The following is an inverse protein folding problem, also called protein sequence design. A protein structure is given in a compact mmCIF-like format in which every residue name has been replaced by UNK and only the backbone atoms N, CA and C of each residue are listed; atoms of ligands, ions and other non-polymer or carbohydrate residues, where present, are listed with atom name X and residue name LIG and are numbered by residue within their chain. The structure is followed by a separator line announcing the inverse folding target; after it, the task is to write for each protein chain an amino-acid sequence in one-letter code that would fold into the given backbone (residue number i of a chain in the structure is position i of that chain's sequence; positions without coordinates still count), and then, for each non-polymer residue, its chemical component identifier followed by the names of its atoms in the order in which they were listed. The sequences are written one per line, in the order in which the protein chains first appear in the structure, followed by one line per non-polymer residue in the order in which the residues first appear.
data_IF_947188549458
#
_entry.id   IF_947188549458
#
_cell.length_a   1.000
_cell.length_b   1.000
_cell.length_c   1.000
_cell.angle_alpha   90.00
_cell.angle_beta   90.00
_cell.angle_gamma   90.00
#
_symmetry.space_group_name_H-M   'P 1'
#
loop_
_entity.id
_entity.type
_entity.pdbx_description
1 polymer ?
#
# COMPACT_ATOMS: atom_id res chain seq x y z
N UNK A 1 -49.71 -58.78 -4.48
CA UNK A 1 -48.30 -58.94 -4.93
C UNK A 1 -48.10 -58.36 -6.11
N UNK A 2 -47.82 -56.78 -5.45
CA UNK A 2 -47.81 -55.51 -6.07
C UNK A 2 -46.70 -54.88 -5.20
N UNK A 3 -45.72 -55.26 -4.40
CA UNK A 3 -44.78 -53.99 -3.60
C UNK A 3 -43.52 -54.56 -3.83
N UNK A 4 -43.12 -55.46 -4.86
CA UNK A 4 -41.53 -55.80 -5.00
C UNK A 4 -40.67 -55.24 -6.21
N UNK A 5 -41.41 -54.42 -7.02
CA UNK A 5 -40.88 -54.02 -8.44
C UNK A 5 -40.58 -52.77 -8.28
N UNK A 6 -40.75 -51.84 -7.18
CA UNK A 6 -40.55 -50.43 -7.52
C UNK A 6 -38.70 -49.83 -6.76
N UNK A 7 -38.58 -51.36 -5.80
CA UNK A 7 -36.91 -50.49 -5.08
C UNK A 7 -35.93 -51.10 -5.93
N UNK A 8 -36.25 -52.12 -7.18
CA UNK A 8 -35.32 -52.33 -8.40
C UNK A 8 -34.76 -51.62 -9.05
N UNK A 9 -35.54 -50.34 -8.98
CA UNK A 9 -35.25 -49.27 -10.62
C UNK A 9 -34.87 -48.03 -10.19
N UNK A 10 -34.44 -48.31 -8.24
CA UNK A 10 -33.95 -46.49 -7.67
C UNK A 10 -33.03 -46.95 -7.35
N UNK A 11 -32.22 -48.55 -6.75
CA UNK A 11 -31.31 -48.55 -6.12
C UNK A 11 -29.67 -48.40 -7.60
N UNK A 12 -30.14 -48.01 -8.93
CA UNK A 12 -28.55 -48.14 -9.46
C UNK A 12 -29.11 -46.55 -9.77
N UNK A 13 -30.24 -46.17 -9.73
CA UNK A 13 -30.13 -44.30 -9.62
C UNK A 13 -29.89 -43.40 -8.55
N UNK A 14 -29.79 -44.29 -7.05
CA UNK A 14 -29.02 -43.97 -6.29
C UNK A 14 -27.95 -44.44 -6.15
N UNK A 15 -27.14 -45.26 -6.67
CA UNK A 15 -25.96 -45.34 -6.93
C UNK A 15 -25.24 -44.56 -7.60
N UNK A 16 -25.56 -44.21 -8.68
CA UNK A 16 -25.24 -42.96 -9.77
C UNK A 16 -25.13 -41.71 -9.27
N UNK A 17 -25.95 -41.74 -8.30
CA UNK A 17 -26.61 -39.96 -7.60
C UNK A 17 -25.18 -39.90 -6.17
N UNK A 18 -24.84 -41.35 -5.26
CA UNK A 18 -23.88 -41.45 -4.63
C UNK A 18 -22.22 -41.26 -5.22
N UNK A 19 -21.97 -41.92 -6.83
CA UNK A 19 -21.36 -41.69 -7.43
C UNK A 19 -20.85 -40.36 -7.85
N UNK A 20 -21.63 -39.71 -8.45
CA UNK A 20 -21.86 -38.10 -8.98
C UNK A 20 -21.66 -37.22 -7.42
N UNK A 21 -22.05 -37.65 -6.68
CA UNK A 21 -21.96 -37.02 -5.04
C UNK A 21 -20.07 -37.37 -4.76
N UNK A 22 -20.11 -38.52 -5.10
CA UNK A 22 -18.43 -38.77 -4.86
C UNK A 22 -17.68 -38.13 -5.45
N UNK A 23 -17.95 -38.04 -6.58
CA UNK A 23 -16.63 -37.52 -7.83
C UNK A 23 -16.80 -35.88 -7.58
N UNK A 24 -18.15 -35.07 -7.52
CA UNK A 24 -17.79 -33.62 -6.87
C UNK A 24 -17.58 -33.38 -5.26
N UNK A 25 -17.28 -34.40 -4.67
CA UNK A 25 -16.50 -34.13 -3.18
C UNK A 25 -14.99 -34.67 -3.53
N UNK A 26 -14.49 -35.03 -4.71
CA UNK A 26 -13.47 -35.10 -5.17
C UNK A 26 -12.78 -34.41 -5.79
N UNK A 27 -13.22 -33.34 -5.65
CA UNK A 27 -12.32 -31.90 -6.24
C UNK A 27 -11.26 -31.63 -5.00
N UNK A 28 -10.40 -32.75 -4.72
CA UNK A 28 -9.34 -33.06 -3.74
C UNK A 28 -9.12 -31.37 -3.64
N UNK A 29 -9.72 -30.79 -2.28
CA UNK A 29 -8.95 -29.67 -1.95
C UNK A 29 -7.74 -30.02 -1.78
N UNK A 30 -6.62 -29.91 -2.53
CA UNK A 30 -5.21 -30.01 -2.84
C UNK A 30 -4.58 -28.80 -1.64
N UNK A 31 -4.15 -29.95 -0.85
CA UNK A 31 -3.88 -28.68 0.67
C UNK A 31 -2.14 -27.75 -0.13
N UNK A 32 -2.28 -26.73 -0.51
CA UNK A 32 -1.18 -26.44 -0.62
C UNK A 32 0.06 -26.77 0.50
N UNK A 33 0.76 -27.72 -0.07
CA UNK A 33 2.18 -28.22 0.72
C UNK A 33 2.04 -27.15 1.60
N UNK A 34 2.70 -27.38 2.77
CA UNK A 34 3.22 -26.57 4.01
C UNK A 34 4.46 -25.59 3.06
N UNK A 35 5.03 -25.74 2.15
CA UNK A 35 6.36 -25.41 1.49
C UNK A 35 5.85 -24.10 0.86
N UNK A 36 4.71 -24.43 -0.17
CA UNK A 36 4.21 -23.37 -1.12
C UNK A 36 3.56 -22.00 -0.53
N UNK A 37 3.23 -21.86 0.74
CA UNK A 37 2.42 -21.36 1.78
C UNK A 37 4.06 -20.76 2.51
N UNK A 38 4.64 -20.96 2.87
CA UNK A 38 5.64 -20.71 3.65
C UNK A 38 6.21 -19.55 2.19
N UNK A 39 6.90 -20.14 1.30
CA UNK A 39 7.44 -19.42 0.72
C UNK A 39 6.46 -18.17 -0.23
N UNK A 40 5.29 -18.38 -0.06
CA UNK A 40 4.18 -17.13 -0.05
C UNK A 40 4.51 -15.97 0.79
N UNK A 41 4.19 -16.73 1.86
CA UNK A 41 4.09 -15.80 2.88
C UNK A 41 6.21 -14.88 3.41
N UNK A 42 6.85 -15.85 2.99
CA UNK A 42 7.88 -14.96 2.66
C UNK A 42 8.26 -14.11 2.17
N UNK A 43 7.74 -14.78 0.51
CA UNK A 43 7.56 -13.34 -0.89
C UNK A 43 7.26 -12.02 -0.90
N UNK A 44 5.83 -12.14 0.21
CA UNK A 44 4.69 -11.12 1.01
C UNK A 44 5.53 -10.24 2.13
N UNK A 45 6.41 -10.92 2.94
CA UNK A 45 7.27 -10.16 4.08
C UNK A 45 8.18 -9.32 3.37
N UNK A 46 9.04 -10.34 2.59
CA UNK A 46 10.02 -9.24 1.69
C UNK A 46 9.73 -8.13 1.14
N UNK A 47 8.91 -8.48 0.36
CA UNK A 47 8.03 -7.37 -0.16
C UNK A 47 7.67 -6.16 0.57
N UNK A 48 7.28 -6.33 1.38
CA UNK A 48 6.85 -5.48 2.17
C UNK A 48 7.82 -4.89 2.95
N UNK A 49 8.79 -5.09 3.83
CA UNK A 49 10.18 -4.75 3.82
C UNK A 49 11.08 -3.83 2.94
N UNK A 50 11.29 -4.44 2.11
CA UNK A 50 11.24 -3.61 0.52
C UNK A 50 10.80 -2.23 0.40
N UNK A 51 9.76 -2.57 0.29
CA UNK A 51 8.78 -1.07 -0.05
C UNK A 51 8.90 0.20 1.61
N UNK A 52 8.76 -0.68 3.03
CA UNK A 52 9.29 0.32 3.37
C UNK A 52 10.17 0.89 4.30
N UNK A 53 11.19 -0.14 3.73
CA UNK A 53 13.13 0.67 3.86
C UNK A 53 13.36 1.18 2.48
N UNK A 54 12.77 1.05 1.48
CA UNK A 54 13.27 1.99 0.11
C UNK A 54 12.18 3.21 0.06
N UNK A 55 11.05 3.16 0.42
CA UNK A 55 10.06 4.34 0.68
C UNK A 55 10.40 5.19 1.98
N UNK A 56 11.32 4.88 3.24
CA UNK A 56 11.39 5.30 4.19
C UNK A 56 12.97 6.51 3.42
N UNK A 57 13.54 5.59 2.74
CA UNK A 57 14.92 6.00 2.60
C UNK A 57 14.83 7.33 1.13
N UNK A 58 13.53 7.08 0.67
CA UNK A 58 13.11 8.23 -0.57
C UNK A 58 12.53 9.07 0.34
N UNK A 59 11.90 8.94 1.44
CA UNK A 59 11.22 10.20 2.02
C UNK A 59 12.13 10.91 2.60
N UNK A 60 13.20 11.11 2.86
CA UNK A 60 14.61 11.85 2.97
C UNK A 60 14.89 12.36 2.45
N UNK A 61 15.39 11.58 0.58
CA UNK A 61 15.67 12.47 -0.79
C UNK A 61 14.51 13.59 -0.72
N UNK A 62 13.47 12.85 -1.02
CA UNK A 62 12.05 14.23 -0.52
C UNK A 62 12.48 15.60 -0.03
N UNK A 63 12.47 15.01 1.35
CA UNK A 63 12.40 15.89 2.03
C UNK A 63 13.72 16.93 2.65
N UNK A 64 15.06 17.04 1.54
CA UNK A 64 15.83 17.49 1.07
C UNK A 64 15.75 17.91 0.25
N UNK A 65 15.49 17.75 -0.98
CA UNK A 65 14.47 18.27 -2.45
C UNK A 65 13.73 19.15 -2.33
N UNK A 66 12.73 19.09 -1.11
CA UNK A 66 11.91 20.22 -0.43
C UNK A 66 12.64 21.56 0.10
N UNK A 67 13.30 21.13 1.18
CA UNK A 67 13.86 22.12 1.81
C UNK A 67 14.79 23.44 0.22
N UNK A 68 15.48 22.53 -0.43
CA UNK A 68 16.13 23.29 -1.39
C UNK A 68 15.56 24.09 -2.46
N UNK A 69 14.24 23.51 -2.76
CA UNK A 69 12.72 24.38 -3.54
C UNK A 69 11.81 25.26 -2.82
N UNK A 70 12.37 25.45 -1.13
CA UNK A 70 11.26 26.14 -0.61
C UNK A 70 9.95 25.70 -0.49
N UNK A 71 9.56 24.41 -1.35
CA UNK A 71 8.16 23.87 -1.52
C UNK A 71 7.97 23.29 0.14
N UNK A 72 6.83 23.79 0.56
CA UNK A 72 5.62 23.62 2.30
C UNK A 72 5.16 22.10 1.62
N UNK A 73 5.49 21.23 1.80
CA UNK A 73 4.54 19.74 1.88
C UNK A 73 3.46 20.30 2.54
N UNK A 74 2.11 19.68 2.17
CA UNK A 74 0.98 19.24 2.81
C UNK A 74 1.17 18.03 3.85
N UNK A 75 1.10 18.64 5.02
CA UNK A 75 1.23 17.84 6.36
C UNK A 75 0.37 17.53 7.20
N UNK A 76 0.10 16.26 7.48
CA UNK A 76 -1.17 15.74 8.22
C UNK A 76 -1.00 16.40 9.33
N UNK A 77 -2.17 17.04 9.92
CA UNK A 77 -2.48 17.41 11.18
C UNK A 77 -2.88 16.77 12.05
N UNK A 78 -2.76 17.04 13.05
CA UNK A 78 -3.52 15.76 14.60
C UNK A 78 -5.09 15.86 14.45
N UNK A 79 -5.64 16.76 13.98
CA UNK A 79 -7.00 17.19 13.90
C UNK A 79 -6.84 15.91 11.79
N UNK A 80 -6.47 16.05 11.08
CA UNK A 80 -6.61 14.99 9.59
C UNK A 80 -6.65 13.47 9.93
N UNK A 81 -5.34 13.75 11.33
CA UNK A 81 -5.25 12.10 11.24
C UNK A 81 -6.37 11.41 12.43
N UNK A 82 -6.52 12.22 13.48
CA UNK A 82 -7.91 11.72 14.13
C UNK A 82 -9.16 11.49 13.11
N UNK A 83 -9.47 12.26 11.98
CA UNK A 83 -10.89 12.10 11.26
C UNK A 83 -10.80 11.06 10.05
N UNK A 84 -9.17 10.75 9.91
CA UNK A 84 -8.73 9.23 8.78
C UNK A 84 -10.12 8.35 8.99
N UNK A 85 -9.79 7.85 9.96
CA UNK A 85 -10.74 6.53 10.64
C UNK A 85 -11.80 7.01 9.92
N UNK A 86 -12.59 8.17 10.32
CA UNK A 86 -13.88 8.27 9.89
C UNK A 86 -14.28 8.10 8.27
N UNK A 87 -13.15 8.64 7.81
CA UNK A 87 -13.40 9.45 6.45
C UNK A 87 -13.05 7.78 5.47
N UNK A 88 -12.60 7.12 6.03
CA UNK A 88 -12.12 5.61 5.78
C UNK A 88 -13.14 5.14 5.80
N UNK A 89 -13.92 4.53 7.38
CA UNK A 89 -15.31 4.08 7.51
C UNK A 89 -16.20 4.77 6.44
N UNK A 90 -16.66 5.98 6.09
CA UNK A 90 -17.76 6.66 5.74
C UNK A 90 -17.27 5.97 3.89
N UNK A 91 -15.99 5.96 3.48
CA UNK A 91 -15.41 5.48 1.89
C UNK A 91 -15.62 4.34 1.77
N UNK A 92 -15.61 3.35 2.38
CA UNK A 92 -15.69 2.02 2.84
C UNK A 92 -16.96 1.23 2.84
N UNK A 93 -17.96 2.00 3.70
CA UNK A 93 -19.43 2.04 3.52
C UNK A 93 -20.07 1.98 2.44
N UNK A 94 -19.64 3.48 1.95
CA UNK A 94 -19.91 4.24 0.42
C UNK A 94 -19.82 3.05 -0.87
N UNK A 95 -18.56 2.70 -0.47
CA UNK A 95 -18.48 1.52 -1.42
C UNK A 95 -19.40 0.22 -1.53
N UNK A 96 -19.34 -0.08 -0.32
CA UNK A 96 -20.25 -1.32 -0.27
C UNK A 96 -21.41 -1.24 -0.27
N UNK A 97 -22.14 -0.29 -0.51
CA UNK A 97 -23.54 0.78 -0.87
C UNK A 97 -23.38 0.34 -2.07
N UNK A 98 -22.33 0.91 -2.79
CA UNK A 98 -22.02 1.09 -4.78
C UNK A 98 -22.24 -0.67 -5.27
N UNK A 99 -21.45 -1.21 -4.52
CA UNK A 99 -21.54 -3.20 -4.79
C UNK A 99 -23.00 -3.67 -4.60
N UNK A 100 -23.51 -2.84 -3.86
CA UNK A 100 -25.25 -3.18 -3.65
C UNK A 100 -26.33 -3.34 -4.67
N UNK A 101 -25.63 -1.77 -5.12
CA UNK A 101 -26.72 -1.08 -5.90
C UNK A 101 -26.12 -1.66 -7.59
N UNK A 102 -25.14 -1.50 -7.78
CA UNK A 102 -24.49 -1.98 -9.45
C UNK A 102 -23.61 -3.47 -9.17
N UNK A 103 -23.87 -4.01 -10.35
CA UNK A 103 -22.82 -5.10 -10.88
C UNK A 103 -21.46 -5.14 -10.46
N UNK A 104 -20.61 -6.02 -10.08
CA UNK A 104 -19.44 -5.97 -9.77
C UNK A 104 -18.50 -5.71 -11.20
N UNK A 105 -19.03 -6.15 -12.07
CA UNK A 105 -18.21 -5.77 -13.69
C UNK A 105 -18.14 -4.65 -13.48
N UNK A 106 -18.93 -3.81 -13.56
CA UNK A 106 -18.98 -1.87 -13.90
C UNK A 106 -17.95 -1.41 -12.42
N UNK A 107 -17.82 -2.00 -11.77
CA UNK A 107 -17.21 -1.31 -10.37
C UNK A 107 -15.69 -1.94 -10.79
N UNK A 108 -15.27 -3.31 -10.85
CA UNK A 108 -14.17 -3.95 -11.76
C UNK A 108 -13.60 -2.72 -12.56
N UNK A 109 -14.37 -2.53 -13.96
CA UNK A 109 -13.95 -1.79 -14.72
C UNK A 109 -13.64 -0.45 -14.90
N UNK A 110 -14.54 0.53 -14.04
CA UNK A 110 -13.71 1.36 -13.50
C UNK A 110 -12.83 1.87 -12.50
N UNK A 111 -12.86 0.83 -11.64
CA UNK A 111 -11.59 0.83 -10.39
C UNK A 111 -10.27 0.31 -11.50
N UNK A 112 -10.36 -0.36 -12.47
CA UNK A 112 -9.02 -0.71 -13.26
C UNK A 112 -8.76 0.28 -13.84
N UNK A 113 -9.53 1.11 -14.89
CA UNK A 113 -9.03 2.34 -15.53
C UNK A 113 -8.56 3.14 -14.66
N UNK A 114 -9.03 3.87 -13.49
CA UNK A 114 -8.60 4.68 -12.45
C UNK A 114 -6.89 4.14 -11.87
N UNK A 115 -7.02 2.91 -11.42
CA UNK A 115 -5.80 2.13 -11.02
C UNK A 115 -4.27 1.90 -12.32
N UNK A 116 -5.02 1.72 -13.83
CA UNK A 116 -3.83 1.94 -14.77
C UNK A 116 -3.84 3.46 -14.84
N UNK A 117 -4.63 4.61 -14.99
CA UNK A 117 -4.36 6.26 -14.86
C UNK A 117 -2.90 6.09 -13.54
N UNK A 118 -3.44 6.18 -12.39
CA UNK A 118 -2.78 6.32 -11.34
C UNK A 118 -1.07 5.56 -11.42
N UNK A 119 -1.49 4.18 -11.68
CA UNK A 119 -0.35 3.06 -11.80
C UNK A 119 0.68 3.26 -12.54
N UNK A 120 0.16 4.05 -13.93
CA UNK A 120 1.58 4.29 -14.99
C UNK A 120 2.37 5.71 -14.37
N UNK A 121 2.01 6.55 -13.38
CA UNK A 121 2.47 7.70 -12.67
C UNK A 121 3.02 7.30 -11.84
N UNK A 122 2.36 6.34 -10.77
CA UNK A 122 3.35 5.80 -9.81
C UNK A 122 4.17 4.71 -9.89
N UNK A 123 4.34 4.00 -11.20
CA UNK A 123 5.69 3.42 -11.84
C UNK A 123 6.16 4.26 -12.12
N UNK A 124 6.03 5.05 -12.72
CA UNK A 124 7.22 6.52 -13.22
C UNK A 124 7.97 6.90 -12.49
N UNK A 125 7.47 7.31 -11.23
CA UNK A 125 7.74 7.56 -10.29
C UNK A 125 8.79 6.74 -8.95
N UNK A 126 8.13 5.81 -9.21
CA UNK A 126 9.14 4.68 -8.51
C UNK A 126 10.71 4.40 -9.81
N UNK A 127 10.66 4.20 -10.67
CA UNK A 127 11.57 4.03 -11.62
C UNK A 127 12.28 5.46 -11.34
N UNK A 128 12.39 6.68 -11.67
CA UNK A 128 13.00 7.97 -12.00
C UNK A 128 14.03 7.84 -11.42
N UNK A 129 13.87 7.28 -9.76
CA UNK A 129 15.67 7.79 -9.29
C UNK A 129 17.00 6.30 -9.51
N UNK A 130 15.93 5.26 -9.71
CA UNK A 130 16.74 4.13 -10.82
C UNK A 130 17.26 4.46 -12.17
N UNK A 131 16.46 5.49 -12.81
CA UNK A 131 16.91 5.50 -14.46
C UNK A 131 18.23 6.76 -14.06
N UNK A 132 18.20 7.68 -12.91
CA UNK A 132 18.73 9.07 -13.21
C UNK A 132 20.28 8.54 -12.48
N UNK A 133 20.31 7.63 -11.76
CA UNK A 133 21.34 6.67 -11.55
C UNK A 133 22.41 5.78 -12.47
N UNK A 134 21.31 5.46 -13.83
CA UNK A 134 22.66 5.00 -15.06
C UNK A 134 23.33 5.57 -15.80
N UNK A 135 24.32 5.21 -15.55
CA UNK A 135 25.37 6.47 -16.34
C UNK A 135 25.71 5.30 -17.33
N UNK A 136 24.88 5.27 -18.32
CA UNK A 136 24.89 4.47 -19.70
C UNK A 136 25.37 5.67 -21.08
N UNK A 137 26.43 5.64 -21.58
CA UNK A 137 26.56 7.21 -22.66
C UNK A 137 25.81 6.86 -23.43
N UNK A 138 24.86 6.16 -23.91
CA UNK A 138 23.64 6.13 -24.70
C UNK A 138 22.52 6.86 -24.26
N UNK A 139 22.24 6.70 -22.88
CA UNK A 139 21.13 7.53 -21.91
C UNK A 139 21.56 8.72 -21.85
N UNK A 140 22.95 9.39 -21.05
CA UNK A 140 23.73 10.68 -21.35
C UNK A 140 23.18 11.34 -21.96
N UNK A 141 23.64 10.55 -23.56
CA UNK A 141 23.46 11.44 -25.03
C UNK A 141 22.00 11.92 -25.24
N UNK A 142 21.12 11.27 -24.61
CA UNK A 142 19.51 11.08 -24.84
C UNK A 142 19.22 12.18 -23.77
N UNK A 143 19.85 12.22 -22.74
CA UNK A 143 19.39 13.03 -21.62
C UNK A 143 20.22 14.63 -21.45
N UNK A 144 20.69 14.87 -22.50
CA UNK A 144 20.89 16.34 -22.98
C UNK A 144 20.29 17.00 -23.68
N UNK A 145 19.07 16.24 -24.24
CA UNK A 145 18.10 17.12 -25.13
C UNK A 145 17.28 17.02 -24.00
N UNK A 146 17.47 18.39 -23.43
CA UNK A 146 15.93 18.91 -22.48
C UNK A 146 15.32 19.78 -23.20
N UNK A 147 13.53 19.39 -22.97
CA UNK A 147 12.62 19.91 -24.32
C UNK A 147 12.14 20.96 -22.97
N UNK A 148 11.56 22.29 -23.33
CA UNK A 148 11.09 23.56 -22.52
C UNK A 148 9.98 23.74 -23.55
N UNK A 149 8.52 23.10 -22.84
CA UNK A 149 7.73 23.60 -22.86
C UNK A 149 7.27 24.81 -21.92
N UNK A 150 7.14 26.12 -22.17
CA UNK A 150 6.57 27.44 -21.63
C UNK A 150 4.90 27.43 -21.96
N UNK A 151 4.19 27.29 -21.30
CA UNK A 151 3.13 27.91 -21.23
C UNK A 151 3.28 28.85 -20.50
N UNK A 152 3.01 30.23 -21.02
CA UNK A 152 2.36 31.65 -20.53
C UNK A 152 1.14 31.76 -21.39
N UNK A 153 0.28 31.91 -19.87
CA UNK A 153 -0.91 32.90 -20.11
C UNK A 153 -0.86 34.06 -19.86
N UNK A 154 -1.26 34.90 -20.83
CA UNK A 154 -0.70 36.32 -21.07
C UNK A 154 -1.96 37.11 -20.56
N UNK A 155 -2.44 36.94 -19.38
CA UNK A 155 -3.81 37.63 -19.26
C UNK A 155 -3.14 39.29 -18.45
N UNK A 156 -3.64 39.95 -19.31
CA UNK A 156 -3.18 41.53 -19.83
C UNK A 156 -3.70 42.30 -17.86
N UNK A 157 -2.31 43.05 -17.91
CA UNK A 157 -2.92 44.09 -16.55
C UNK A 157 -2.92 43.17 -14.87
N UNK A 158 -2.31 42.45 -14.42
CA UNK A 158 -1.44 42.95 -12.92
C UNK A 158 -0.37 42.09 -12.81
N UNK A 159 0.24 42.90 -12.29
CA UNK A 159 1.88 42.12 -11.90
C UNK A 159 1.60 41.60 -10.52
N UNK A 160 1.96 40.13 -10.63
CA UNK A 160 2.08 39.38 -9.46
C UNK A 160 2.45 37.87 -10.30
N UNK A 161 3.84 37.62 -9.69
CA UNK A 161 4.62 36.54 -10.28
C UNK A 161 3.95 35.38 -11.63
N UNK A 162 4.62 35.17 -12.26
CA UNK A 162 4.75 34.25 -13.51
C UNK A 162 4.50 33.30 -12.77
N UNK A 163 3.83 32.20 -12.60
CA UNK A 163 4.28 30.81 -12.18
C UNK A 163 4.37 30.01 -13.20
N UNK A 164 5.75 30.10 -13.48
CA UNK A 164 6.68 29.05 -14.65
C UNK A 164 6.51 27.23 -14.08
N UNK A 165 5.42 27.00 -14.57
CA UNK A 165 5.37 25.42 -14.16
C UNK A 165 6.33 24.80 -15.38
N UNK A 166 7.96 25.08 -15.52
CA UNK A 166 8.20 24.42 -16.04
C UNK A 166 9.18 22.72 -16.11
N UNK A 167 8.17 22.87 -17.03
CA UNK A 167 7.88 20.77 -16.89
C UNK A 167 9.37 20.65 -18.19
N UNK A 168 10.70 20.29 -17.09
CA UNK A 168 11.39 19.44 -18.01
C UNK A 168 11.10 18.07 -18.43
N UNK A 169 11.45 17.98 -19.11
CA UNK A 169 11.34 16.26 -19.61
C UNK A 169 12.24 15.86 -20.64
N UNK A 170 12.80 14.73 -20.54
CA UNK A 170 14.00 14.04 -21.19
C UNK A 170 13.34 13.12 -21.90
N UNK A 171 14.01 12.39 -23.24
CA UNK A 171 13.63 11.56 -24.23
C UNK A 171 13.97 10.02 -23.37
N UNK A 172 14.63 10.22 -22.09
CA UNK A 172 14.86 9.21 -21.01
C UNK A 172 13.21 8.83 -20.62
N UNK A 173 12.79 9.98 -19.93
CA UNK A 173 11.66 9.93 -19.60
C UNK A 173 10.43 9.29 -19.87
N UNK A 174 10.36 10.00 -21.48
CA UNK A 174 9.14 9.47 -22.74
C UNK A 174 8.95 7.77 -22.93
N UNK A 175 10.66 7.57 -23.32
CA UNK A 175 10.93 5.95 -23.10
C UNK A 175 10.50 5.24 -21.84
N UNK A 176 10.49 6.15 -20.77
CA UNK A 176 10.42 5.48 -19.43
C UNK A 176 8.84 5.38 -19.30
N UNK A 177 8.35 6.34 -19.37
CA UNK A 177 6.51 6.28 -19.54
C UNK A 177 5.77 5.33 -20.68
N UNK A 178 6.95 5.27 -21.49
CA UNK A 178 6.02 4.47 -22.46
C UNK A 178 6.05 3.03 -22.35
N UNK A 179 7.19 2.80 -21.49
CA UNK A 179 7.73 1.19 -21.19
C UNK A 179 6.34 1.47 -19.84
N UNK A 180 6.31 2.67 -18.88
CA UNK A 180 5.15 2.20 -18.51
C UNK A 180 3.61 1.77 -18.69
N UNK A 181 3.48 1.93 -19.89
CA UNK A 181 2.02 2.04 -20.43
C UNK A 181 2.07 1.19 -20.51
N UNK A 182 2.93 -0.22 -21.72
CA UNK A 182 3.07 -0.82 -21.89
C UNK A 182 2.56 -2.18 -20.59
N UNK A 183 3.22 -1.99 -19.22
CA UNK A 183 3.20 -2.57 -18.43
C UNK A 183 1.54 -2.41 -17.69
N UNK A 184 1.31 -1.47 -18.00
CA UNK A 184 -0.42 -1.31 -17.70
C UNK A 184 -1.59 -1.75 -18.45
N UNK A 185 -1.04 -1.96 -19.70
CA UNK A 185 -1.94 -2.56 -20.53
C UNK A 185 -1.60 -3.84 -20.50
N UNK A 186 -0.56 -4.38 -20.51
CA UNK A 186 -0.51 -6.28 -19.41
C UNK A 186 -1.30 -6.16 -18.49
N UNK A 187 -1.06 -5.30 -17.48
CA UNK A 187 -2.43 -5.96 -16.17
C UNK A 187 -3.67 -5.91 -16.82
N UNK A 188 -4.05 -4.87 -17.44
CA UNK A 188 -5.23 -4.65 -17.95
C UNK A 188 -5.69 -5.80 -18.68
N UNK A 189 -4.95 -6.35 -20.08
CA UNK A 189 -5.42 -7.38 -20.49
C UNK A 189 -5.33 -8.79 -19.79
N UNK A 190 -4.09 -9.13 -19.32
CA UNK A 190 -4.10 -10.33 -18.52
C UNK A 190 -4.50 -10.90 -17.15
N UNK A 191 -4.20 -9.49 -16.40
CA UNK A 191 -4.34 -9.30 -15.04
C UNK A 191 -3.46 -10.61 -14.16
N UNK A 192 -2.70 -10.05 -14.64
CA UNK A 192 -1.49 -11.14 -13.61
C UNK A 192 -0.86 -10.54 -12.41
N UNK A 193 -0.93 -11.41 -11.69
CA UNK A 193 -0.38 -11.03 -10.28
C UNK A 193 1.04 -10.50 -10.31
N UNK A 194 1.58 -10.57 -11.03
CA UNK A 194 3.05 -10.13 -11.30
C UNK A 194 2.82 -8.56 -11.75
N UNK A 195 2.09 -8.27 -12.55
CA UNK A 195 1.97 -6.80 -13.04
C UNK A 195 1.24 -6.15 -11.56
N UNK A 196 0.24 -6.49 -11.09
CA UNK A 196 -0.53 -6.53 -9.78
C UNK A 196 0.73 -6.05 -8.51
N UNK A 197 1.64 -6.94 -8.16
CA UNK A 197 2.35 -6.54 -7.30
C UNK A 197 3.59 -5.52 -7.70
N UNK A 198 3.63 -5.58 -9.24
CA UNK A 198 4.73 -4.43 -9.63
C UNK A 198 3.98 -2.92 -9.05
N UNK A 199 2.33 -2.62 -9.77
CA UNK A 199 2.20 -1.79 -8.95
C UNK A 199 1.62 -1.88 -7.93
N UNK A 200 1.75 -2.45 -6.76
CA UNK A 200 1.33 -2.79 -5.43
C UNK A 200 2.59 -2.23 -4.64
N UNK A 201 3.63 -3.01 -5.37
CA UNK A 201 4.78 -2.22 -4.95
C UNK A 201 5.11 -0.40 -4.89
N UNK A 202 4.90 -0.09 -6.00
CA UNK A 202 5.04 1.56 -6.75
C UNK A 202 4.03 2.05 -5.89
N UNK A 203 2.73 1.71 -5.66
CA UNK A 203 1.83 2.52 -4.62
C UNK A 203 2.48 2.53 -3.67
N UNK A 204 2.81 1.21 -3.19
CA UNK A 204 3.18 1.53 -1.43
C UNK A 204 4.60 2.45 -1.35
N UNK A 205 5.83 2.63 -2.41
CA UNK A 205 6.88 3.38 -2.12
C UNK A 205 6.48 4.66 -2.18
N UNK A 206 5.60 5.08 -2.90
CA UNK A 206 5.10 6.58 -3.42
C UNK A 206 4.35 6.96 -2.31
N UNK A 207 3.28 5.87 -1.75
CA UNK A 207 2.58 6.50 -0.65
C UNK A 207 3.20 6.82 0.61
N UNK A 208 3.84 5.89 0.89
CA UNK A 208 5.21 5.93 2.02
C UNK A 208 5.82 7.60 1.72
N UNK A 209 6.51 7.66 0.65
CA UNK A 209 7.06 8.88 0.32
C UNK A 209 6.38 10.58 0.30
N UNK A 210 4.82 10.23 -0.06
CA UNK A 210 3.78 11.06 -0.24
C UNK A 210 3.47 11.52 1.64
N UNK A 211 3.29 10.35 2.36
CA UNK A 211 2.49 10.62 3.19
C UNK A 211 3.51 11.67 4.17
N UNK A 212 3.27 12.83 4.55
CA UNK A 212 3.85 13.07 5.36
C UNK A 212 3.29 13.86 6.91
N UNK A 213 3.86 13.47 7.82
CA UNK A 213 3.09 13.68 9.40
C UNK A 213 4.43 15.03 9.29
N UNK A 214 4.12 15.94 10.43
CA UNK A 214 4.55 17.04 11.03
C UNK A 214 5.01 16.66 12.14
N UNK A 215 4.00 15.71 13.35
CA UNK A 215 4.72 15.28 14.65
C UNK A 215 4.94 14.05 14.48
N UNK A 216 5.37 13.46 15.33
CA UNK A 216 5.39 12.18 15.85
C UNK A 216 3.81 11.60 16.56
N UNK A 217 3.96 12.56 17.22
CA UNK A 217 2.42 12.23 18.00
C UNK A 217 1.32 11.96 16.75
N UNK A 218 0.97 12.69 15.55
CA UNK A 218 -0.13 12.87 14.96
C UNK A 218 0.00 11.34 14.30
N UNK A 219 1.19 10.57 13.72
CA UNK A 219 1.75 8.95 13.51
C UNK A 219 0.81 8.38 14.74
N UNK A 220 1.05 8.79 16.03
CA UNK A 220 0.32 7.72 16.98
C UNK A 220 -0.88 7.65 16.94
N UNK A 221 -1.72 9.26 17.16
CA UNK A 221 -3.04 9.23 16.71
C UNK A 221 -3.24 8.37 15.50
N UNK A 222 -3.08 8.41 14.19
CA UNK A 222 -3.49 8.32 12.86
C UNK A 222 -3.59 6.46 13.14
N UNK A 223 -2.11 5.79 13.79
CA UNK A 223 -1.89 4.19 13.90
C UNK A 223 -3.27 3.75 14.88
N UNK A 224 -3.52 4.41 16.04
CA UNK A 224 -4.18 4.38 17.20
C UNK A 224 -5.94 4.76 16.65
N UNK A 225 -6.42 5.48 15.73
CA UNK A 225 -7.21 5.46 15.43
C UNK A 225 -7.52 4.09 14.66
N UNK A 226 -6.53 4.10 13.15
CA UNK A 226 -6.28 2.85 12.32
C UNK A 226 -6.73 1.80 13.25
N UNK A 227 -6.08 1.38 14.59
CA UNK A 227 -6.18 -0.07 15.09
C UNK A 227 -7.66 -0.28 15.31
N UNK A 228 -8.41 0.50 16.25
CA UNK A 228 -9.95 1.13 16.15
C UNK A 228 -10.80 0.63 15.47
N UNK A 229 -10.31 1.26 14.20
CA UNK A 229 -11.24 0.99 12.32
C UNK A 229 -11.29 -0.31 12.67
N UNK A 230 -10.01 -1.08 12.15
CA UNK A 230 -9.78 -2.29 11.80
C UNK A 230 -10.20 -3.55 12.04
N UNK A 231 -10.60 -3.14 13.79
CA UNK A 231 -10.74 -4.37 14.66
C UNK A 231 -12.58 -3.99 14.62
N UNK A 232 -13.65 -2.58 14.28
CA UNK A 232 -14.67 -2.56 14.19
C UNK A 232 -14.98 -3.15 12.75
N UNK A 233 -14.39 -3.04 11.81
CA UNK A 233 -14.86 -3.38 10.42
C UNK A 233 -14.82 -4.99 10.15
N UNK A 234 -13.36 -5.42 10.94
CA UNK A 234 -13.13 -6.99 10.78
C UNK A 234 -13.91 -7.81 11.49
N UNK A 235 -14.52 -7.44 12.80
CA UNK A 235 -14.79 -8.53 13.63
C UNK A 235 -16.62 -8.12 13.88
N UNK A 236 -16.77 -6.56 13.33
CA UNK A 236 -17.98 -5.98 13.96
C UNK A 236 -18.82 -6.43 12.89
N UNK A 237 -18.42 -6.47 11.83
CA UNK A 237 -19.59 -6.29 10.43
C UNK A 237 -18.83 -7.33 9.31
N UNK A 238 -19.94 -7.63 8.09
CA UNK A 238 -19.43 -8.51 7.17
C UNK A 238 -18.99 -7.48 6.37
N UNK A 239 -19.09 -5.66 6.18
CA UNK A 239 -18.46 -5.38 4.87
C UNK A 239 -17.44 -5.11 4.31
N UNK A 240 -16.20 -5.44 5.53
CA UNK A 240 -14.89 -5.43 5.21
C UNK A 240 -14.79 -6.57 3.95
N UNK A 241 -15.07 -7.55 4.67
CA UNK A 241 -14.88 -9.16 3.92
C UNK A 241 -15.88 -9.11 2.37
N UNK A 242 -16.94 -8.66 2.40
CA UNK A 242 -17.61 -8.24 1.01
C UNK A 242 -17.13 -7.40 -0.11
N UNK A 243 -16.69 -6.24 0.61
CA UNK A 243 -15.73 -5.51 0.04
C UNK A 243 -14.29 -6.39 -0.53
N UNK A 244 -13.62 -6.75 0.00
CA UNK A 244 -12.26 -7.50 0.14
C UNK A 244 -12.50 -8.42 -1.24
N UNK A 245 -13.88 -8.95 -1.09
CA UNK A 245 -14.18 -10.24 -1.91
C UNK A 245 -14.63 -9.90 -2.83
N UNK A 246 -14.82 -8.66 -3.36
CA UNK A 246 -15.52 -8.12 -4.43
C UNK A 246 -14.76 -7.06 -5.65
N UNK A 247 -13.39 -6.92 -4.93
CA UNK A 247 -12.57 -6.17 -5.70
C UNK A 247 -11.00 -6.93 -5.80
N UNK A 248 -11.13 -6.54 -7.52
CA UNK A 248 -10.01 -7.33 -8.24
C UNK A 248 -9.14 -6.41 -8.64
N UNK A 249 -8.03 -5.93 -7.52
CA UNK A 249 -7.70 -4.61 -8.09
C UNK A 249 -6.27 -4.23 -6.95
N UNK A 250 -5.12 -3.53 -7.97
CA UNK A 250 -3.83 -3.71 -7.18
C UNK A 250 -3.35 -2.84 -6.15
N UNK A 251 -4.49 -3.40 -5.16
CA UNK A 251 -4.58 -2.62 -3.84
C UNK A 251 -4.32 -3.87 -2.81
N UNK A 252 -3.84 -4.75 -3.09
CA UNK A 252 -2.83 -6.00 -2.26
C UNK A 252 -1.90 -6.40 -3.17
N UNK A 253 -1.40 -7.14 -2.31
CA UNK A 253 0.08 -8.07 -2.66
C UNK A 253 -0.41 -9.35 -2.79
N UNK A 254 -0.31 -10.14 -4.28
CA UNK A 254 -0.42 -11.61 -4.45
C UNK A 254 0.13 -12.34 -4.17
N UNK A 255 0.56 -13.46 -3.88
CA UNK A 255 1.37 -14.58 -4.21
C UNK A 255 1.18 -15.65 -4.22
N UNK A 256 0.87 -16.79 -5.07
CA UNK A 256 0.65 -17.66 -5.76
C UNK A 256 0.74 -18.92 -4.32
N UNK A 257 0.13 -19.37 -3.33
CA UNK A 257 0.20 -20.56 -3.05
C UNK A 257 0.96 -21.45 -3.42
N UNK A 258 0.11 -21.99 -4.72
CA UNK A 258 0.35 -23.86 -5.15
C UNK A 258 1.82 -23.70 -6.23
N UNK A 259 2.23 -22.46 -5.90
CA UNK A 259 2.95 -22.16 -7.06
C UNK A 259 4.07 -23.50 -7.71
N UNK A 260 4.21 -23.90 -6.72
CA UNK A 260 5.01 -25.51 -6.53
C UNK A 260 4.67 -26.24 -7.39
N UNK A 261 3.19 -26.46 -7.40
CA UNK A 261 1.96 -27.34 -7.77
C UNK A 261 1.99 -27.08 -9.06
N UNK A 262 1.10 -26.03 -9.53
CA UNK A 262 0.38 -25.15 -10.92
C UNK A 262 0.93 -24.67 -11.66
N UNK A 263 2.49 -23.84 -11.23
CA UNK A 263 3.49 -23.46 -11.99
C UNK A 263 2.80 -21.92 -11.85
N UNK A 264 3.59 -20.99 -12.67
CA UNK A 264 3.33 -19.65 -12.71
C UNK A 264 2.21 -19.45 -13.01
N UNK A 265 1.70 -20.15 -14.13
CA UNK A 265 0.73 -19.62 -14.82
C UNK A 265 -0.71 -19.96 -14.55
N UNK A 266 -1.13 -21.33 -13.55
CA UNK A 266 -2.06 -22.18 -13.09
C UNK A 266 -2.46 -21.71 -11.78
N UNK A 267 -1.92 -21.12 -11.13
CA UNK A 267 -2.12 -21.20 -9.24
C UNK A 267 -3.45 -20.64 -9.31
N UNK A 268 -4.37 -21.05 -8.40
CA UNK A 268 -5.58 -20.67 -8.05
C UNK A 268 -5.56 -20.24 -6.48
N UNK A 269 -4.51 -20.76 -5.21
CA UNK A 269 -4.71 -19.80 -4.27
C UNK A 269 -3.79 -18.66 -4.30
N UNK A 270 -4.14 -17.92 -3.84
CA UNK A 270 -2.84 -15.99 -3.02
C UNK A 270 -2.88 -16.33 -2.07
N UNK A 271 -1.82 -16.15 -1.48
CA UNK A 271 -1.76 -15.42 -0.29
C UNK A 271 -1.70 -13.95 -0.46
N UNK A 272 -2.19 -12.92 0.15
CA UNK A 272 -2.94 -11.71 -0.09
C UNK A 272 -2.43 -11.25 1.72
N UNK A 273 -1.56 -9.53 1.03
CA UNK A 273 -1.45 -8.58 2.10
C UNK A 273 -1.79 -6.73 1.51
N UNK A 274 -2.52 -6.40 2.65
CA UNK A 274 -2.98 -5.08 1.76
C UNK A 274 -2.29 -4.28 2.09
N UNK A 275 -2.39 -3.28 0.88
CA UNK A 275 -0.75 -2.29 0.89
C UNK A 275 -1.60 -1.29 2.08
N UNK A 276 -2.19 -1.07 3.25
CA UNK A 276 -2.58 -0.32 4.05
C UNK A 276 -1.59 -0.85 5.11
N UNK A 277 -1.54 -2.46 5.00
CA UNK A 277 -0.87 -3.03 6.51
C UNK A 277 0.83 -2.03 6.33
N UNK A 278 1.30 -2.08 4.66
CA UNK A 278 2.62 -1.92 4.55
C UNK A 278 2.81 -0.25 4.55
N UNK A 279 1.70 0.66 3.97
CA UNK A 279 1.94 2.30 3.94
C UNK A 279 1.62 2.76 4.79
N UNK A 280 0.76 2.49 5.83
CA UNK A 280 0.35 2.99 7.01
C UNK A 280 1.46 3.15 8.21
N UNK A 281 2.03 1.82 8.66
CA UNK A 281 3.10 1.91 8.97
C UNK A 281 4.41 2.46 8.80
N UNK A 282 4.46 2.03 7.78
CA UNK A 282 6.09 2.58 6.77
C UNK A 282 5.76 3.72 6.90
N UNK A 283 4.73 4.78 6.43
CA UNK A 283 4.74 5.78 6.69
C UNK A 283 5.45 6.55 7.86
N UNK A 284 5.17 5.92 9.35
CA UNK A 284 5.32 6.08 10.79
C UNK A 284 6.73 5.53 11.08
N UNK A 285 7.20 4.51 10.33
CA UNK A 285 8.74 4.32 10.05
C UNK A 285 9.68 5.36 9.45
N UNK A 286 9.05 5.70 8.58
CA UNK A 286 9.68 7.39 7.56
C UNK A 286 9.68 8.20 8.71
N UNK A 287 8.44 8.37 9.30
CA UNK A 287 8.65 9.98 9.93
C UNK A 287 9.85 9.40 11.11
N UNK A 288 9.84 8.30 11.79
CA UNK A 288 11.28 7.63 12.37
C UNK A 288 12.30 8.04 12.29
N UNK A 289 12.58 7.64 11.04
CA UNK A 289 13.88 7.96 10.53
C UNK A 289 14.32 9.27 9.71
N UNK A 290 12.96 9.72 9.78
CA UNK A 290 13.33 11.73 9.65
C UNK A 290 13.74 12.35 10.90
N UNK A 291 13.03 11.80 11.78
CA UNK A 291 13.34 12.22 13.36
C UNK A 291 15.27 11.93 13.78
N UNK A 292 15.48 10.75 13.39
CA UNK A 292 16.35 9.92 13.67
C UNK A 292 17.74 10.84 12.77
N UNK A 293 17.57 11.31 11.80
CA UNK A 293 18.52 11.89 10.96
C UNK A 293 18.65 13.41 10.83
N UNK A 294 17.20 14.22 11.19
CA UNK A 294 17.90 15.31 12.33
C UNK A 294 18.28 15.21 13.44
N UNK A 295 18.03 14.81 14.60
CA UNK A 295 18.78 14.68 15.84
C UNK A 295 20.30 13.95 15.56
N UNK A 296 20.39 13.05 14.77
CA UNK A 296 22.08 12.73 14.58
C UNK A 296 21.56 11.77 13.30
N UNK A 297 22.69 12.28 12.17
CA UNK A 297 22.98 11.50 10.92
C UNK A 297 23.42 10.73 10.65
N UNK A 298 24.31 9.92 11.74
CA UNK A 298 24.90 8.64 11.32
C UNK A 298 23.77 7.61 12.24
N UNK A 299 22.73 8.05 13.03
CA UNK A 299 22.04 6.92 13.91
C UNK A 299 21.01 6.97 13.18
N UNK A 300 20.39 5.80 13.31
CA UNK A 300 18.96 5.02 12.77
C UNK A 300 18.44 4.28 13.64
N UNK A 301 18.68 4.76 15.02
CA UNK A 301 18.08 3.69 16.35
C UNK A 301 16.85 3.54 16.32
N UNK A 302 15.45 4.35 16.41
CA UNK A 302 14.39 4.65 16.20
C UNK A 302 13.77 3.94 14.83
N UNK A 303 14.38 4.26 13.77
CA UNK A 303 14.26 3.35 12.70
C UNK A 303 14.06 1.90 12.81
N UNK A 304 15.44 1.78 13.08
CA UNK A 304 15.86 0.30 13.30
C UNK A 304 15.10 -0.42 14.40
N UNK A 305 14.67 -0.12 15.31
CA UNK A 305 13.86 -0.10 16.69
C UNK A 305 12.14 -0.77 15.63
N UNK A 306 12.05 -0.06 15.44
CA UNK A 306 10.24 0.27 15.05
C UNK A 306 10.70 -0.74 13.39
N UNK A 307 11.40 -0.92 12.53
CA UNK A 307 11.39 -1.89 11.78
C UNK A 307 11.25 -3.20 12.13
N UNK A 308 12.18 -3.52 13.05
CA UNK A 308 12.36 -4.74 13.22
C UNK A 308 11.31 -5.54 14.27
N UNK A 309 10.39 -4.26 14.71
CA UNK A 309 9.00 -4.51 15.60
C UNK A 309 8.23 -4.60 14.20
N UNK A 310 8.11 -3.93 13.23
CA UNK A 310 6.79 -4.11 11.82
C UNK A 310 7.63 -5.83 11.59
N UNK A 311 8.59 -5.95 11.63
CA UNK A 311 8.79 -7.47 11.00
C UNK A 311 8.52 -8.57 11.87
N UNK A 312 8.90 -8.21 12.93
CA UNK A 312 8.20 -9.50 13.93
C UNK A 312 6.53 -8.95 14.08
N UNK A 313 6.14 -8.25 13.97
CA UNK A 313 4.47 -7.89 13.91
C UNK A 313 3.92 -8.66 12.51
N UNK A 314 4.53 -8.59 11.86
CA UNK A 314 4.14 -9.08 10.16
C UNK A 314 4.39 -10.51 10.55
N UNK A 315 5.31 -11.45 11.48
CA UNK A 315 5.75 -12.47 11.52
C UNK A 315 4.01 -13.04 12.65
N UNK A 316 4.20 -12.53 13.41
CA UNK A 316 2.97 -12.76 14.44
C UNK A 316 1.96 -12.90 13.14
N UNK A 317 1.09 -11.61 12.52
CA UNK A 317 -0.28 -12.02 12.22
C UNK A 317 -0.48 -12.82 11.09
N UNK A 318 1.20 -13.45 10.56
CA UNK A 318 1.12 -14.91 10.20
C UNK A 318 0.56 -15.85 10.55
N UNK A 319 1.38 -15.60 11.46
CA UNK A 319 1.47 -17.12 12.88
C UNK A 319 -0.11 -17.37 13.28
N UNK A 320 -0.61 -16.33 13.64
CA UNK A 320 -2.13 -16.03 14.20
C UNK A 320 -3.13 -16.86 13.21
N UNK A 321 -2.84 -16.02 11.68
CA UNK A 321 -3.75 -16.52 10.64
C UNK A 321 -3.63 -17.69 10.19
N UNK A 322 -2.32 -18.46 10.09
CA UNK A 322 -1.99 -20.10 10.44
C UNK A 322 -2.79 -20.83 11.79
N UNK A 323 -2.86 -20.06 12.88
CA UNK A 323 -3.10 -21.28 13.95
C UNK A 323 -5.00 -21.15 13.77
N UNK A 324 -5.53 -19.69 13.25
CA UNK A 324 -7.04 -19.73 13.47
C UNK A 324 -7.43 -19.57 11.73
N UNK A 325 -7.05 -19.55 11.13
CA UNK A 325 -7.83 -19.85 9.79
C UNK A 325 -8.49 -19.51 9.48
N UNK A 326 -8.69 -18.30 10.52
CA UNK A 326 -9.76 -16.66 9.75
C UNK A 326 -9.32 -15.57 9.77
N UNK A 327 -9.81 -14.58 9.04
CA UNK A 327 -9.41 -13.26 8.86
C UNK A 327 -9.30 -12.40 9.92
N UNK A 328 -8.12 -11.58 10.57
CA UNK A 328 -8.19 -11.00 11.54
C UNK A 328 -7.50 -9.66 10.85
N UNK A 329 -7.75 -8.41 11.97
CA UNK A 329 -7.13 -7.23 10.90
C UNK A 329 -5.76 -7.33 11.56
N UNK A 330 -4.86 -7.05 10.63
CA UNK A 330 -3.54 -7.00 10.77
C UNK A 330 -3.17 -5.86 11.53
N UNK A 331 -3.45 -4.50 12.18
CA UNK A 331 -3.17 -3.52 12.11
C UNK A 331 -3.49 -3.85 13.90
N UNK A 332 -4.08 -4.91 14.47
CA UNK A 332 -4.20 -5.54 15.70
C UNK A 332 -2.55 -5.86 16.55
N UNK A 333 -1.76 -5.98 15.82
CA UNK A 333 -0.65 -6.65 16.24
C UNK A 333 0.76 -5.26 15.60
N UNK A 334 0.52 -5.03 14.54
CA UNK A 334 1.27 -4.32 13.96
C UNK A 334 1.56 -3.07 14.75
N UNK A 335 0.21 -1.87 15.05
CA UNK A 335 0.55 -1.06 16.18
C UNK A 335 1.15 -0.90 17.04
N UNK A 336 0.31 -1.72 18.20
CA UNK A 336 1.38 -2.16 19.40
C UNK A 336 2.46 -2.20 19.39
N UNK A 337 2.95 -2.77 18.16
CA UNK A 337 4.55 -3.03 18.34
C UNK A 337 5.42 -2.28 17.62
N UNK A 338 4.47 -1.42 16.66
CA UNK A 338 5.55 -0.38 15.70
C UNK A 338 5.65 0.97 16.79
N UNK A 339 4.33 1.25 17.35
CA UNK A 339 4.57 2.31 18.14
C UNK A 339 5.01 2.35 19.28
N UNK A 340 4.59 0.86 19.93
CA UNK A 340 5.59 1.04 21.70
C UNK A 340 6.43 0.72 21.52
N UNK A 341 7.26 0.07 20.57
CA UNK A 341 9.05 0.01 20.95
C UNK A 341 9.78 1.03 20.53
N UNK A 342 9.16 1.92 20.14
CA UNK A 342 10.21 3.10 19.70
C UNK A 342 9.79 4.08 20.84
N UNK A 343 8.58 4.30 21.65
CA UNK A 343 8.26 4.92 22.82
C UNK A 343 8.94 4.36 23.37
N UNK A 344 8.78 3.16 24.08
CA UNK A 344 9.40 2.78 25.37
C UNK A 344 11.16 2.60 25.11
N UNK A 345 11.65 2.58 23.74
CA UNK A 345 13.07 3.54 23.28
C UNK A 345 13.18 4.76 23.69
N UNK A 346 12.48 5.68 23.57
CA UNK A 346 12.39 7.27 23.80
C UNK A 346 12.35 7.07 25.61
N UNK A 347 11.52 6.38 26.45
CA UNK A 347 11.60 6.09 27.84
C UNK A 347 12.70 5.88 28.95
N UNK A 348 13.01 5.04 27.84
CA UNK A 348 14.67 4.16 28.40
C UNK A 348 15.66 5.32 28.20
N UNK A 349 15.93 5.99 27.41
CA UNK A 349 17.24 7.04 26.58
C UNK A 349 16.52 8.17 27.52
N UNK A 350 15.39 8.33 28.23
CA UNK A 350 15.12 9.81 28.52
C UNK A 350 14.76 10.91 27.37
N UNK A 351 14.49 10.71 25.76
CA UNK A 351 14.58 11.08 24.81
C UNK A 351 13.11 11.43 24.80
N UNK A 352 11.90 11.74 25.38
CA UNK A 352 10.88 11.78 24.99
C UNK A 352 10.12 12.82 24.88
N UNK A 353 10.64 14.05 25.39
CA UNK A 353 10.15 15.62 25.19
C UNK A 353 10.92 15.59 23.82
N UNK A 354 12.10 15.42 23.40
CA UNK A 354 12.88 16.06 22.39
C UNK A 354 11.67 15.45 20.82
N UNK A 355 11.08 13.94 21.32
CA UNK A 355 10.68 12.84 20.36
C UNK A 355 9.22 14.00 20.25
N UNK A 356 8.51 13.82 21.16
CA UNK A 356 7.16 14.80 20.80
C UNK A 356 6.90 16.11 20.60
N UNK A 357 8.39 17.09 20.76
CA UNK A 357 8.38 18.22 20.69
C UNK A 357 8.76 18.54 18.69
N UNK A 358 9.40 17.08 18.40
CA UNK A 358 9.81 16.89 16.75
C UNK A 358 9.16 17.46 15.89
N UNK A 359 8.89 18.57 14.93
CA UNK A 359 8.41 18.93 13.92
C UNK A 359 9.41 18.62 12.36
N UNK A 360 8.76 18.05 11.84
CA UNK A 360 9.28 17.58 10.57
C UNK A 360 9.35 18.24 9.86
N UNK A 361 8.54 19.54 9.93
CA UNK A 361 8.45 20.89 8.86
C UNK A 361 7.87 22.23 9.69
N UNK A 362 8.73 22.67 10.55
CA UNK A 362 8.52 24.00 11.60
C UNK A 362 7.52 24.92 10.63
N UNK A 363 6.55 25.26 11.60
CA UNK A 363 5.87 26.19 11.17
C UNK A 363 6.65 27.86 11.50
N UNK A 364 6.81 28.58 10.52
CA UNK A 364 7.39 29.86 11.03
C UNK A 364 6.08 30.46 11.40
N UNK A 365 6.17 30.94 12.90
CA UNK A 365 5.18 31.90 13.45
C UNK A 365 4.44 32.58 12.70
N UNK A 366 3.39 33.11 12.49
CA UNK A 366 2.56 33.86 11.80
C UNK A 366 2.82 34.89 12.81
N UNK A 367 3.89 36.38 12.50
CA UNK A 367 3.85 37.36 13.08
C UNK A 367 2.58 37.77 13.04
N UNK A 368 2.03 37.54 14.41
CA UNK A 368 0.61 38.70 14.59
C UNK A 368 1.11 40.07 14.52
N UNK A 369 0.79 40.21 13.20
CA UNK A 369 0.94 41.80 13.29
C UNK A 369 0.04 42.17 13.87
N UNK A 370 0.30 42.94 15.00
CA UNK A 370 -0.53 43.39 16.20
C UNK A 370 -0.91 44.85 15.35
N UNK A 371 -2.15 44.80 14.95
CA UNK A 371 -3.18 45.64 14.50
C UNK A 371 -3.02 47.04 15.43
N UNK A 372 -2.12 47.67 15.50
CA UNK A 372 -1.43 49.02 15.84
C UNK A 372 -2.65 49.72 15.48
N UNK A 373 -3.15 50.45 16.78
CA UNK A 373 -4.47 51.48 16.81
C UNK A 373 -5.84 51.33 15.86
#
# INVERSE_FOLDING_TARGET
MAASTENATLSPILDTIDIINQSNTTKEAFVARTDGMLLSYSFLVLAALLCVYYGAYRSITRKNKQKDSGEKPDVLTAKDAAMFPFIASGFLFGIYLVILLVSKEYITFVLNIYFFLIGIVALYRAIQPALGKINLPFLTKLRERQFHIKLSENQASVTTDIMHIDFKFDLVDVAAIFVCILVGVWYLLKRHWIANNIFGIAFSINAIEILHFNKIFNGCILLGGLFIYDIFWVFGTNVMITVAKSFDAPIKLIFPQDLIENGIFAANKFAMLGLGDIVVPGAFIALLLRYDMTRKPSSTRYFNVSFIAYVIALLITILILQIFKHGQPALLYIVPLCVGFPLLTALIYKDWASMFAYEDHPSTPEVVEKKNE
#
